data_IF_339597036082
#
_entry.id   IF_339597036082
#
_cell.length_a   1.000
_cell.length_b   1.000
_cell.length_c   1.000
_cell.angle_alpha   90.00
_cell.angle_beta   90.00
_cell.angle_gamma   90.00
#
_symmetry.space_group_name_H-M   'P 1'
#
loop_
_entity.id
_entity.type
_entity.pdbx_description
1 polymer ?
#
# COMPACT_ATOMS: atom_id res chain seq x y z
N UNK A 1 17.91 7.90 -7.00
CA UNK A 1 19.13 8.44 -6.84
C UNK A 1 20.11 7.81 -7.85
N UNK A 2 21.00 8.67 -8.30
CA UNK A 2 22.12 8.12 -10.11
C UNK A 2 20.99 7.94 -11.33
N UNK A 3 19.50 6.91 -10.67
CA UNK A 3 18.94 7.32 -12.32
C UNK A 3 17.97 8.27 -12.37
N UNK A 4 18.07 9.29 -11.33
CA UNK A 4 17.22 10.38 -11.60
C UNK A 4 15.67 10.40 -11.71
N UNK A 5 15.32 9.48 -10.75
CA UNK A 5 13.59 9.01 -11.24
C UNK A 5 13.17 9.81 -9.78
N UNK A 6 11.92 10.49 -10.31
CA UNK A 6 11.28 11.67 -9.25
C UNK A 6 10.60 11.32 -8.44
N UNK A 7 9.67 10.35 -8.28
CA UNK A 7 8.90 10.05 -7.44
C UNK A 7 8.89 8.13 -7.64
N UNK A 8 9.61 7.13 -7.39
CA UNK A 8 9.70 5.84 -7.25
C UNK A 8 8.18 5.45 -6.58
N UNK A 9 7.55 4.36 -7.62
CA UNK A 9 6.31 3.47 -7.18
C UNK A 9 6.92 2.30 -7.15
N UNK A 10 6.63 1.27 -6.21
CA UNK A 10 7.03 -0.26 -5.92
C UNK A 10 5.69 -1.01 -5.82
N UNK A 11 5.18 -1.73 -6.71
CA UNK A 11 4.41 -2.88 -6.51
C UNK A 11 5.14 -4.53 -6.02
N UNK A 12 3.94 -4.72 -4.87
CA UNK A 12 4.38 -5.33 -3.63
C UNK A 12 3.43 -6.53 -3.97
N UNK A 13 3.61 -7.91 -3.38
CA UNK A 13 2.39 -9.06 -3.18
C UNK A 13 3.32 -9.94 -1.74
N UNK A 14 3.53 -11.05 -2.21
CA UNK A 14 3.64 -12.15 -1.23
C UNK A 14 2.98 -12.18 0.28
N UNK A 15 3.69 -11.42 0.98
CA UNK A 15 3.06 -11.21 2.57
C UNK A 15 1.29 -11.12 2.81
N UNK A 16 0.60 -11.77 1.71
CA UNK A 16 -0.79 -11.77 2.36
C UNK A 16 -1.67 -10.76 3.11
N UNK A 17 -1.22 -9.71 2.31
CA UNK A 17 -1.56 -8.13 3.93
C UNK A 17 -1.45 -7.43 3.06
N UNK A 18 -2.30 -6.21 2.95
CA UNK A 18 -2.04 -4.64 2.22
C UNK A 18 -1.51 -4.35 3.17
N UNK A 19 -0.33 -3.04 2.49
CA UNK A 19 0.85 -2.56 2.99
C UNK A 19 0.76 -0.83 2.18
N UNK A 20 0.63 -0.09 3.22
CA UNK A 20 1.46 1.83 1.74
C UNK A 20 2.16 1.94 2.86
N UNK A 21 3.15 2.19 2.04
CA UNK A 21 4.54 3.47 2.86
C UNK A 21 5.29 4.08 2.29
N UNK A 22 6.04 4.97 2.71
CA UNK A 22 6.85 5.53 2.20
C UNK A 22 8.21 5.06 2.23
N UNK A 23 8.77 5.12 0.78
CA UNK A 23 10.25 4.97 0.68
C UNK A 23 11.43 5.69 0.91
N UNK A 24 12.39 5.66 2.07
CA UNK A 24 13.22 6.20 2.59
C UNK A 24 14.26 5.61 2.26
N UNK A 25 15.48 6.66 1.94
CA UNK A 25 16.70 6.62 1.82
C UNK A 25 17.59 5.86 3.08
N UNK A 26 17.43 6.26 4.06
CA UNK A 26 17.80 5.35 5.25
C UNK A 26 16.69 5.30 6.27
N UNK A 27 16.29 4.13 6.52
CA UNK A 27 14.95 3.61 7.74
C UNK A 27 15.52 4.06 8.91
N UNK A 28 16.91 4.24 9.64
CA UNK A 28 17.30 4.31 11.05
C UNK A 28 16.85 5.77 11.07
N UNK A 29 17.31 6.86 10.01
CA UNK A 29 16.71 7.95 10.17
C UNK A 29 15.53 8.54 10.13
N UNK A 30 14.73 8.83 10.88
CA UNK A 30 12.98 9.37 10.35
C UNK A 30 12.89 10.48 9.59
N UNK A 31 13.82 11.35 9.91
CA UNK A 31 14.32 12.53 9.16
C UNK A 31 15.08 12.50 7.93
N UNK A 32 15.11 11.17 7.33
CA UNK A 32 15.62 10.76 5.92
C UNK A 32 14.60 11.28 4.83
N UNK A 33 14.90 11.65 3.97
CA UNK A 33 14.17 12.09 2.66
C UNK A 33 13.43 10.57 2.58
N UNK A 34 11.83 10.66 1.89
CA UNK A 34 11.51 10.29 0.58
C UNK A 34 11.32 10.40 -0.34
N UNK A 35 11.56 9.20 -0.97
CA UNK A 35 11.95 9.23 -2.35
C UNK A 35 10.96 8.26 -3.41
N UNK A 36 10.68 7.94 -2.50
CA UNK A 36 9.25 6.84 -3.20
C UNK A 36 7.87 6.67 -2.35
N UNK A 37 6.97 5.87 -2.82
CA UNK A 37 6.16 4.69 -2.28
C UNK A 37 6.13 3.58 -2.84
N UNK A 38 5.51 2.70 -1.80
CA UNK A 38 5.49 1.28 -2.33
C UNK A 38 4.04 1.23 -1.59
N UNK A 39 3.17 0.00 -2.58
CA UNK A 39 2.11 -0.26 -2.69
C UNK A 39 2.08 -1.82 -2.89
N UNK A 40 2.04 -2.73 -1.24
CA UNK A 40 1.80 -4.01 -0.73
C UNK A 40 0.12 -4.11 -1.37
N UNK A 41 0.18 -5.01 -2.25
CA UNK A 41 -0.81 -5.47 -2.61
C UNK A 41 -1.31 -6.92 -1.25
N UNK A 42 -2.23 -6.95 -0.89
CA UNK A 42 -2.94 -8.55 -0.47
C UNK A 42 -2.68 -9.38 -1.62
N UNK A 43 -3.03 -10.73 -0.88
CA UNK A 43 -3.75 -12.32 -1.44
C UNK A 43 -4.85 -11.79 -2.18
N UNK A 44 -4.94 -12.20 -3.28
CA UNK A 44 -6.61 -12.69 -4.11
C UNK A 44 -7.59 -13.83 -2.73
N UNK A 45 -6.99 -14.84 -2.20
CA UNK A 45 -7.08 -16.15 -1.35
C UNK A 45 -6.02 -16.74 -0.42
N UNK A 46 -4.84 -16.48 -0.59
CA UNK A 46 -4.16 -16.89 0.62
C UNK A 46 -4.30 -16.68 1.61
N UNK A 47 -4.57 -17.10 3.41
CA UNK A 47 -4.76 -17.19 4.49
C UNK A 47 -6.45 -17.00 4.89
N UNK A 48 -6.77 -17.35 3.80
CA UNK A 48 -8.81 -17.21 3.61
C UNK A 48 -9.06 -15.34 4.45
N UNK A 49 -10.33 -15.13 5.10
CA UNK A 49 -10.91 -13.96 5.07
C UNK A 49 -10.48 -13.08 5.55
N UNK A 50 -9.20 -13.16 6.44
CA UNK A 50 -8.64 -12.56 7.35
C UNK A 50 -9.49 -11.63 8.38
N UNK A 51 -8.69 -10.87 8.95
CA UNK A 51 -9.36 -10.26 10.17
C UNK A 51 -10.26 -8.73 10.10
N UNK A 52 -9.59 -8.36 9.03
CA UNK A 52 -10.04 -6.87 8.33
C UNK A 52 -9.29 -5.85 9.89
N UNK A 53 -8.36 -5.88 10.31
CA UNK A 53 -7.93 -4.95 10.60
C UNK A 53 -7.18 -4.12 10.12
N UNK A 54 -6.90 -2.72 10.45
CA UNK A 54 -6.45 -1.69 9.68
C UNK A 54 -5.53 -1.76 10.86
N UNK A 55 -4.99 -2.30 11.60
CA UNK A 55 -3.80 -2.33 12.57
C UNK A 55 -2.86 -3.10 12.70
N UNK A 56 -1.79 -2.58 12.83
CA UNK A 56 -0.51 -3.70 13.42
C UNK A 56 0.15 -3.25 13.60
N UNK A 57 0.81 -3.95 15.46
CA UNK A 57 1.75 -3.21 16.45
C UNK A 57 3.09 -3.09 15.76
N UNK A 58 3.57 -3.36 14.50
CA UNK A 58 4.87 -3.20 13.51
C UNK A 58 4.46 -1.96 13.30
N UNK A 59 3.10 -1.18 12.98
CA UNK A 59 3.13 0.42 12.72
C UNK A 59 3.98 1.21 13.30
N UNK A 60 4.08 1.04 14.81
CA UNK A 60 4.54 2.02 16.18
C UNK A 60 5.83 2.13 16.05
N UNK A 61 6.79 1.31 15.48
CA UNK A 61 8.08 1.30 15.01
C UNK A 61 8.40 1.55 13.62
N UNK A 62 7.56 1.85 12.57
CA UNK A 62 7.65 1.46 11.35
C UNK A 62 7.02 2.75 10.99
N UNK A 63 7.45 4.64 11.00
CA UNK A 63 7.01 5.10 11.06
C UNK A 63 6.19 5.95 9.66
N UNK A 64 7.24 4.98 8.58
CA UNK A 64 6.74 5.43 6.68
C UNK A 64 5.86 4.07 6.76
N UNK A 65 5.21 3.28 7.54
CA UNK A 65 3.81 2.65 7.02
C UNK A 65 2.67 3.87 7.14
N UNK A 66 1.80 3.66 6.35
CA UNK A 66 0.76 4.17 6.31
C UNK A 66 -0.33 3.93 6.57
N UNK A 67 -0.46 2.68 5.83
CA UNK A 67 -1.69 1.94 6.01
C UNK A 67 -1.42 0.21 6.02
N UNK A 68 -2.42 -0.41 6.90
CA UNK A 68 -2.12 -2.38 6.69
C UNK A 68 -3.88 -2.10 6.44
N UNK A 69 -4.02 -3.80 5.83
CA UNK A 69 -5.08 -4.27 5.91
C UNK A 69 -4.86 -5.68 5.91
N UNK A 70 -5.84 -6.47 6.61
CA UNK A 70 -5.90 -7.67 6.59
C UNK A 70 -7.23 -8.64 5.57
N UNK A 71 -7.65 -7.83 4.69
CA UNK A 71 -8.56 -8.45 3.83
C UNK A 71 -7.99 -8.28 2.96
N UNK A 72 -8.45 -9.81 1.98
CA UNK A 72 -7.93 -10.05 0.61
C UNK A 72 -9.26 -9.11 -0.27
N UNK A 73 -7.99 -9.02 -1.33
CA UNK A 73 -8.83 -8.28 -2.72
C UNK A 73 -7.73 -7.91 -3.53
N UNK A 74 -7.10 -6.89 -4.29
CA UNK A 74 -6.45 -6.41 -5.29
C UNK A 74 -6.23 -4.70 -5.04
N UNK A 75 -5.32 -4.19 -5.23
CA UNK A 75 -5.09 -2.71 -5.73
C UNK A 75 -5.45 -2.51 -6.98
N UNK A 76 -6.09 -1.59 -7.05
CA UNK A 76 -6.35 -0.71 -8.45
C UNK A 76 -5.95 0.39 -8.61
N UNK A 77 -5.22 0.70 -9.70
CA UNK A 77 -4.22 1.81 -9.68
C UNK A 77 -5.10 2.74 -11.11
N UNK A 78 -5.29 4.18 -11.06
CA UNK A 78 -4.98 4.59 -12.27
C UNK A 78 -4.19 5.95 -12.39
N UNK A 79 -3.65 5.90 -13.41
CA UNK A 79 -2.07 6.18 -13.78
C UNK A 79 -2.45 7.44 -15.00
N UNK A 80 -2.94 8.72 -14.36
CA UNK A 80 -2.13 9.94 -15.40
C UNK A 80 -1.13 10.88 -15.59
N UNK A 81 -0.73 11.70 -16.30
CA UNK A 81 0.27 12.19 -16.14
C UNK A 81 0.63 12.85 -14.78
N UNK A 82 -0.41 13.34 -14.40
CA UNK A 82 -0.03 14.31 -13.03
C UNK A 82 -0.01 13.41 -11.39
N UNK A 83 -0.87 12.10 -11.67
CA UNK A 83 -1.02 11.67 -10.32
C UNK A 83 -1.40 9.91 -10.70
N UNK A 84 -0.49 9.06 -10.03
CA UNK A 84 -1.26 7.58 -9.75
C UNK A 84 -2.15 7.70 -8.34
N UNK A 85 -3.33 7.16 -8.43
CA UNK A 85 -4.64 6.93 -7.43
C UNK A 85 -4.70 5.87 -7.24
N UNK A 86 -4.11 5.04 -6.14
CA UNK A 86 -4.41 3.21 -5.70
C UNK A 86 -5.35 3.15 -4.81
N UNK A 87 -6.56 2.54 -5.15
CA UNK A 87 -7.33 2.29 -4.55
C UNK A 87 -6.99 0.79 -3.69
N UNK A 88 -7.31 0.37 -2.44
CA UNK A 88 -7.12 -0.61 -2.19
C UNK A 88 -8.39 -1.42 -2.41
N UNK A 89 -8.65 -2.54 -2.68
CA UNK A 89 -10.16 -2.93 -3.09
C UNK A 89 -9.72 -4.40 -2.59
N UNK A 90 -10.98 -4.45 -1.08
CA UNK A 90 -10.92 -5.92 -0.68
C UNK A 90 -12.25 -6.28 -0.11
N UNK A 91 -12.92 -7.39 0.26
CA UNK A 91 -13.58 -8.24 0.20
C UNK A 91 -13.32 -8.68 1.67
N UNK A 92 -14.86 -8.34 2.90
CA UNK A 92 -15.21 -8.62 3.86
C UNK A 92 -15.25 -10.74 4.10
N UNK A 93 -15.05 -11.53 3.37
CA UNK A 93 -14.77 -13.22 2.96
C UNK A 93 -14.76 -13.55 1.48
N UNK A 94 -13.47 -14.50 1.53
CA UNK A 94 -13.57 -15.43 0.39
C UNK A 94 -13.50 -16.72 0.38
N UNK A 95 -14.14 -17.48 1.85
CA UNK A 95 -14.34 -18.86 2.07
C UNK A 95 -15.55 -18.91 1.45
N UNK A 96 -16.38 -17.85 0.90
CA UNK A 96 -17.62 -18.45 0.14
C UNK A 96 -17.98 -17.16 -1.14
N UNK A 97 -18.47 -17.65 -2.04
CA UNK A 97 -19.06 -16.74 -2.96
C UNK A 97 -19.69 -15.37 -2.56
N UNK A 98 -19.72 -14.42 -3.89
CA UNK A 98 -20.96 -13.36 -3.19
C UNK A 98 -20.14 -12.25 -2.58
N UNK A 99 -18.73 -12.25 -1.75
CA UNK A 99 -18.68 -10.89 -0.79
C UNK A 99 -18.82 -9.35 -2.07
N UNK A 100 -19.17 -8.54 -1.44
CA UNK A 100 -19.42 -7.03 -2.46
C UNK A 100 -17.51 -6.24 -1.76
N UNK A 101 -16.98 -6.24 -3.31
CA UNK A 101 -15.97 -5.13 -2.97
C UNK A 101 -16.37 -4.12 -2.74
N UNK A 102 -15.07 -3.63 -1.86
CA UNK A 102 -15.28 -2.15 -1.10
C UNK A 102 -13.70 -1.58 -1.13
N UNK A 103 -13.50 -0.12 -1.10
CA UNK A 103 -12.78 0.26 -0.96
C UNK A 103 -12.25 0.55 0.54
N UNK A 104 -11.02 0.27 0.75
CA UNK A 104 -10.60 0.74 2.29
C UNK A 104 -9.54 1.43 2.41
N UNK A 105 -8.85 1.83 1.65
CA UNK A 105 -8.29 3.05 1.69
C UNK A 105 -7.79 3.19 -0.20
N UNK A 106 -7.31 4.47 0.02
CA UNK A 106 -6.98 5.21 -1.00
C UNK A 106 -5.86 6.26 -1.12
N UNK A 107 -4.75 6.31 -1.78
CA UNK A 107 -3.47 7.14 -1.84
C UNK A 107 -3.92 7.73 -3.31
N UNK A 108 -2.96 8.99 -3.07
CA UNK A 108 -2.80 9.91 -4.26
C UNK A 108 -1.11 9.92 -4.12
N UNK A 109 -0.36 9.65 -5.12
CA UNK A 109 1.01 9.78 -5.59
C UNK A 109 1.03 10.40 -6.58
N UNK A 110 1.29 12.11 -6.57
CA UNK A 110 1.71 12.93 -7.23
C UNK A 110 3.05 13.32 -8.03
N UNK A 111 2.76 13.41 -9.38
CA UNK A 111 3.89 13.97 -10.30
C UNK A 111 4.83 14.52 -9.46
N UNK A 112 6.48 14.35 -9.34
CA UNK A 112 7.49 14.83 -8.49
C UNK A 112 7.04 15.34 -7.09
N UNK A 113 6.24 14.63 -6.39
CA UNK A 113 6.08 14.81 -5.01
C UNK A 113 6.32 12.98 -4.53
N UNK A 114 7.62 12.73 -3.83
CA UNK A 114 7.41 11.66 -3.24
C UNK A 114 7.24 11.27 -1.74
N UNK A 115 6.36 10.03 -2.03
CA UNK A 115 5.61 9.49 -0.99
C UNK A 115 3.95 9.60 -0.94
N UNK A 116 3.02 8.98 0.12
CA UNK A 116 2.20 9.04 -0.18
C UNK A 116 1.13 9.94 0.45
N UNK A 117 0.30 10.66 -0.52
CA UNK A 117 -0.76 11.35 -0.30
C UNK A 117 -2.34 10.79 0.16
#
# INVERSE_FOLDING_TARGET
MDANVRNAVVLTGDVHRNWANDVKVDYKDPASPVVGSELVCTSITSTGNGSGSTTDPVMAWNPHLKFTNDNRGYVNTRITKDAMTADFRTLDYVTTPGAAVSTKASFEIRDGVPGLQ
#
